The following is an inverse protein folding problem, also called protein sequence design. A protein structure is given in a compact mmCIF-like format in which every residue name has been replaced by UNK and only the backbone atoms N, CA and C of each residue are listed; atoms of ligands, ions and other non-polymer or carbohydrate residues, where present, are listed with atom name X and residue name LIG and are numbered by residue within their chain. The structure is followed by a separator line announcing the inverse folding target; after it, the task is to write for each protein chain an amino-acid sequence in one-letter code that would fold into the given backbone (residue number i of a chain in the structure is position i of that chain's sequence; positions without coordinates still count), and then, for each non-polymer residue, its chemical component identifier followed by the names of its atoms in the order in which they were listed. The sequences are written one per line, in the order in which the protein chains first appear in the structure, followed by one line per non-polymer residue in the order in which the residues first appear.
data_IF_636566939720
#
_entry.id   IF_636566939720
#
_cell.length_a   1.000
_cell.length_b   1.000
_cell.length_c   1.000
_cell.angle_alpha   90.00
_cell.angle_beta   90.00
_cell.angle_gamma   90.00
#
_symmetry.space_group_name_H-M   'P 1'
#
loop_
_entity.id
_entity.type
_entity.pdbx_description
1 polymer ?
#
# COMPACT_ATOMS: atom_id res chain seq x y z
N UNK A 1 -8.07 15.83 34.73
CA UNK A 1 -7.15 15.24 34.54
C UNK A 1 -6.12 15.34 33.37
N UNK A 2 -5.15 15.97 32.97
CA UNK A 2 -4.84 16.23 31.57
C UNK A 2 -3.10 14.95 32.19
N UNK A 3 -3.42 14.23 30.82
CA UNK A 3 -2.51 13.09 30.22
C UNK A 3 -1.52 13.66 30.61
N UNK A 4 -0.36 13.23 31.57
CA UNK A 4 1.16 13.67 31.25
C UNK A 4 2.45 13.56 30.25
N UNK A 5 2.82 14.60 30.05
CA UNK A 5 3.57 14.97 29.30
C UNK A 5 4.21 13.74 28.07
N UNK A 6 4.61 12.63 28.82
CA UNK A 6 5.16 11.40 28.01
C UNK A 6 4.33 10.59 27.74
N UNK A 7 2.98 10.32 27.95
CA UNK A 7 1.69 10.25 27.90
C UNK A 7 0.69 10.25 26.43
N UNK A 8 1.16 12.30 26.31
CA UNK A 8 0.63 12.72 25.22
C UNK A 8 2.12 12.58 24.00
N UNK A 9 3.15 12.28 24.36
CA UNK A 9 3.96 12.16 23.40
C UNK A 9 3.79 11.02 22.82
N UNK A 10 3.53 9.45 23.28
CA UNK A 10 3.35 8.07 22.80
C UNK A 10 2.41 8.38 21.96
N UNK A 11 1.11 8.80 22.08
CA UNK A 11 -0.64 9.51 21.60
C UNK A 11 -0.13 9.82 20.48
N UNK A 12 0.82 10.72 20.24
CA UNK A 12 1.24 11.79 18.98
C UNK A 12 1.94 10.76 18.13
N UNK A 13 2.83 10.07 18.46
CA UNK A 13 3.72 8.77 17.56
C UNK A 13 2.76 7.81 17.13
N UNK A 14 2.26 7.40 17.73
CA UNK A 14 0.97 6.30 17.43
C UNK A 14 -0.21 6.85 16.50
N UNK A 15 -0.38 7.98 16.27
CA UNK A 15 -1.12 8.69 15.38
C UNK A 15 -0.51 9.05 14.13
N UNK A 16 0.51 9.23 14.58
CA UNK A 16 1.84 9.50 13.37
C UNK A 16 2.17 7.88 12.38
N UNK A 17 2.17 7.29 13.03
CA UNK A 17 2.47 5.75 12.54
C UNK A 17 1.50 5.18 11.56
N UNK A 18 -0.55 5.46 12.36
CA UNK A 18 -1.40 5.07 11.67
C UNK A 18 -1.34 6.33 10.38
N UNK A 19 -1.13 7.45 10.51
CA UNK A 19 -1.08 8.16 9.40
C UNK A 19 -0.40 7.49 8.19
N UNK A 20 0.93 7.72 8.69
CA UNK A 20 1.71 6.55 7.75
C UNK A 20 1.32 5.75 7.02
N UNK A 21 0.76 4.77 7.96
CA UNK A 21 0.50 3.40 7.22
C UNK A 21 -0.79 3.34 6.57
N UNK A 22 -2.26 4.38 6.99
CA UNK A 22 -2.99 4.76 5.91
C UNK A 22 -2.28 5.34 4.15
N UNK A 23 -1.54 6.30 4.11
CA UNK A 23 -0.64 6.72 3.71
C UNK A 23 0.28 5.61 2.65
N UNK A 24 0.68 5.16 2.80
CA UNK A 24 1.83 3.82 2.83
C UNK A 24 0.81 2.98 2.00
N UNK A 25 0.06 2.30 2.45
CA UNK A 25 -0.75 1.07 2.15
C UNK A 25 -1.62 1.09 1.14
N UNK A 26 -2.04 2.22 0.78
CA UNK A 26 -3.04 3.03 -0.64
C UNK A 26 -1.55 3.46 -1.72
N UNK A 27 -0.50 3.61 -1.40
CA UNK A 27 0.10 4.38 -2.79
C UNK A 27 0.58 3.88 -3.58
N UNK A 28 0.90 2.69 -3.07
CA UNK A 28 1.16 1.30 -4.87
C UNK A 28 -0.05 1.39 -5.91
N UNK A 29 -1.62 1.41 -5.03
CA UNK A 29 -2.56 0.95 -5.35
C UNK A 29 -2.86 2.03 -6.32
N UNK A 30 -2.55 3.60 -5.89
CA UNK A 30 -2.68 4.48 -6.33
C UNK A 30 -1.68 5.12 -7.80
N UNK A 31 -0.59 4.58 -7.41
CA UNK A 31 0.16 5.13 -8.51
C UNK A 31 -0.02 4.10 -9.86
N UNK A 32 -0.66 2.93 -9.20
CA UNK A 32 -1.07 1.80 -10.89
C UNK A 32 -2.07 2.45 -11.20
N UNK A 33 -2.75 3.19 -10.52
CA UNK A 33 -4.16 3.44 -11.23
C UNK A 33 -3.36 5.34 -12.36
N UNK A 34 -2.62 5.98 -11.59
CA UNK A 34 -1.81 6.77 -12.40
C UNK A 34 -1.11 6.77 -13.78
N UNK A 35 -0.33 5.32 -13.75
CA UNK A 35 0.26 4.87 -14.54
C UNK A 35 -0.33 3.85 -15.76
N UNK A 36 -1.92 3.97 -15.25
CA UNK A 36 -2.50 2.81 -16.46
C UNK A 36 -2.65 3.03 -17.74
N UNK A 37 -2.21 4.18 -18.21
CA UNK A 37 -2.18 4.55 -19.46
C UNK A 37 -0.90 4.00 -19.74
N UNK A 38 -0.04 4.46 -19.25
CA UNK A 38 1.34 4.00 -19.42
C UNK A 38 1.89 2.71 -19.81
N UNK A 39 1.32 2.09 -18.62
CA UNK A 39 1.14 0.45 -18.55
C UNK A 39 0.62 -0.20 -20.18
N UNK A 40 -0.56 0.80 -20.66
CA UNK A 40 -1.11 -0.26 -21.72
C UNK A 40 -0.20 0.40 -23.07
N UNK A 41 0.20 1.63 -22.99
CA UNK A 41 1.32 1.73 -24.27
C UNK A 41 2.37 1.01 -24.28
N UNK A 42 2.55 0.40 -23.79
CA UNK A 42 4.16 -0.36 -24.06
C UNK A 42 3.88 -1.56 -25.28
N UNK A 43 2.86 -1.93 -25.76
CA UNK A 43 3.01 -2.59 -26.83
C UNK A 43 2.41 -2.40 -27.60
N UNK A 44 2.46 -1.00 -27.84
CA UNK A 44 2.00 -0.26 -29.26
C UNK A 44 3.75 0.08 -29.86
N UNK A 45 4.66 0.61 -28.82
CA UNK A 45 6.04 0.86 -29.57
C UNK A 45 6.51 -0.64 -30.29
N UNK A 46 5.84 -1.62 -30.06
CA UNK A 46 6.68 -3.01 -30.52
C UNK A 46 5.67 -3.11 -31.77
N UNK A 47 4.47 -2.52 -32.65
CA UNK A 47 4.42 -2.86 -34.13
C UNK A 47 4.21 -1.67 -35.09
N UNK A 48 5.45 -0.41 -34.52
CA UNK A 48 5.26 0.92 -35.59
C UNK A 48 6.56 0.92 -35.87
N UNK A 49 7.39 0.96 -37.20
CA UNK A 49 8.59 1.89 -37.33
C UNK A 49 8.37 2.75 -37.77
N UNK A 50 9.22 4.13 -37.48
CA UNK A 50 9.53 5.04 -37.82
C UNK A 50 8.01 6.24 -38.39
N UNK A 51 7.09 6.81 -37.56
CA UNK A 51 6.75 8.08 -38.41
C UNK A 51 6.84 9.04 -37.36
N UNK A 52 7.27 10.28 -38.08
CA UNK A 52 7.97 11.62 -37.23
C UNK A 52 7.04 11.65 -36.96
N UNK A 53 7.12 12.58 -35.61
CA UNK A 53 6.15 13.26 -35.08
C UNK A 53 5.76 14.52 -35.47
N UNK A 54 4.21 14.34 -36.14
CA UNK A 54 3.18 15.73 -36.20
C UNK A 54 2.50 15.50 -35.40
N UNK A 55 2.01 15.72 -34.17
CA UNK A 55 0.50 15.31 -33.57
C UNK A 55 -0.32 16.21 -34.49
N UNK A 56 -1.31 15.50 -34.94
CA UNK A 56 -2.14 16.19 -36.38
C UNK A 56 -2.91 14.87 -36.12
N UNK A 57 -4.59 15.98 -35.28
CA UNK A 57 -5.64 14.94 -35.38
C UNK A 57 -6.29 14.23 -36.45
N UNK A 58 -6.35 13.09 -36.37
CA UNK A 58 -6.49 12.20 -37.76
C UNK A 58 -8.07 12.15 -37.75
N UNK A 59 -8.33 12.65 -39.35
CA UNK A 59 -9.91 13.33 -39.56
C UNK A 59 -10.65 12.03 -39.87
N UNK A 60 -9.65 10.87 -40.18
CA UNK A 60 -10.52 9.77 -40.94
C UNK A 60 -9.49 8.52 -39.82
N UNK A 61 -10.10 7.45 -39.49
CA UNK A 61 -9.65 6.30 -38.90
C UNK A 61 -10.02 5.62 -39.90
N UNK A 62 -9.08 5.24 -40.56
CA UNK A 62 -9.02 4.08 -41.50
C UNK A 62 -8.41 2.35 -40.83
N UNK A 63 -7.98 2.76 -39.65
CA UNK A 63 -7.58 1.86 -39.07
C UNK A 63 -7.23 1.84 -37.59
N UNK A 64 -7.90 1.22 -36.67
CA UNK A 64 -8.02 1.09 -34.75
C UNK A 64 -6.90 0.00 -34.38
N UNK A 65 -5.94 0.53 -33.82
CA UNK A 65 -5.11 -0.22 -33.24
C UNK A 65 -5.91 -0.62 -31.81
N UNK A 66 -6.31 -1.95 -32.59
CA UNK A 66 -7.15 -2.35 -30.84
C UNK A 66 -6.10 -2.86 -29.79
N UNK A 67 -5.91 -1.80 -29.05
CA UNK A 67 -4.99 -2.75 -27.40
C UNK A 67 -5.72 -3.74 -27.20
N UNK A 68 -5.06 -4.76 -26.93
CA UNK A 68 -5.50 -6.09 -26.41
C UNK A 68 -5.84 -6.11 -24.67
N UNK A 69 -5.79 -4.63 -24.00
CA UNK A 69 -5.73 -4.55 -22.91
C UNK A 69 -6.80 -3.12 -23.26
N UNK A 70 -7.82 -2.64 -22.44
CA UNK A 70 -8.13 -1.31 -22.20
C UNK A 70 -8.43 -0.92 -20.66
N UNK A 71 -7.59 0.35 -20.34
CA UNK A 71 -8.18 1.24 -19.22
C UNK A 71 -8.99 0.28 -18.12
N UNK A 72 -10.05 -0.14 -18.38
CA UNK A 72 -11.33 -1.11 -18.25
C UNK A 72 -10.15 -2.35 -17.17
N UNK A 73 -9.35 -3.03 -17.93
CA UNK A 73 -9.01 -4.32 -17.03
C UNK A 73 -7.82 -4.39 -16.16
N UNK A 74 -7.20 -2.96 -16.51
CA UNK A 74 -6.21 -2.04 -14.93
C UNK A 74 -6.99 -1.87 -14.16
N UNK A 75 -8.24 -1.09 -14.09
CA UNK A 75 -8.90 -0.76 -12.74
C UNK A 75 -9.84 -2.05 -12.00
N UNK A 76 -10.00 -3.32 -12.86
CA UNK A 76 -10.22 -4.22 -12.55
C UNK A 76 -9.33 -5.36 -12.01
N UNK A 77 -8.14 -5.49 -12.54
CA UNK A 77 -7.33 -5.74 -12.12
C UNK A 77 -6.58 -5.18 -10.46
N UNK A 78 -6.88 -3.76 -10.61
CA UNK A 78 -6.65 -2.88 -9.43
C UNK A 78 -7.73 -2.93 -8.05
N UNK A 79 -9.09 -3.21 -8.61
CA UNK A 79 -10.06 -3.74 -7.51
C UNK A 79 -10.42 -5.25 -6.41
N UNK A 80 -10.43 -5.82 -7.82
CA UNK A 80 -10.82 -7.22 -7.88
C UNK A 80 -9.95 -8.07 -6.57
N UNK A 81 -8.87 -7.83 -6.57
CA UNK A 81 -7.66 -8.86 -5.66
C UNK A 81 -7.85 -8.57 -4.25
N UNK A 82 -8.36 -6.65 -4.16
CA UNK A 82 -8.56 -6.33 -2.87
C UNK A 82 -9.79 -6.70 -2.25
N UNK A 83 -10.76 -6.64 -2.98
CA UNK A 83 -12.02 -7.18 -2.45
C UNK A 83 -12.06 -8.23 -2.09
N UNK A 84 -11.38 -9.31 -2.88
CA UNK A 84 -11.13 -10.76 -2.65
C UNK A 84 -10.39 -10.94 -1.21
N UNK A 85 -9.21 -9.79 -1.26
CA UNK A 85 -8.57 -9.98 0.52
C UNK A 85 -9.22 -9.54 1.45
N UNK A 86 -10.09 -8.65 0.94
CA UNK A 86 -10.99 -7.96 2.46
C UNK A 86 -12.29 -8.91 2.64
N UNK A 87 -12.63 -10.24 1.99
CA UNK A 87 -13.83 -10.67 2.18
C UNK A 87 -12.90 -12.06 2.91
N UNK A 88 -11.89 -12.57 2.49
CA UNK A 88 -11.33 -14.09 3.08
C UNK A 88 -10.57 -13.78 4.28
N UNK A 89 -9.79 -12.78 4.36
CA UNK A 89 -8.85 -12.06 5.50
C UNK A 89 -9.07 -12.61 6.54
N UNK A 90 -10.63 -11.95 6.90
CA UNK A 90 -10.98 -12.07 8.26
C UNK A 90 -10.90 -13.51 9.01
N UNK A 91 -10.86 -14.28 8.32
CA UNK A 91 -11.03 -15.63 8.64
C UNK A 91 -9.42 -16.44 8.72
N UNK A 92 -8.67 -15.78 8.31
CA UNK A 92 -7.63 -16.22 8.57
C UNK A 92 -6.34 -15.18 9.45
N UNK A 93 -7.00 -13.96 9.86
CA UNK A 93 -6.38 -13.26 10.52
C UNK A 93 -6.18 -13.03 12.05
N UNK A 94 -6.58 -14.58 12.50
CA UNK A 94 -6.47 -14.88 14.31
C UNK A 94 -4.97 -15.64 14.40
N UNK A 95 -4.55 -16.41 13.07
CA UNK A 95 -4.03 -16.78 13.31
C UNK A 95 -2.17 -16.41 12.94
N UNK A 96 -2.01 -15.30 11.80
CA UNK A 96 -0.60 -13.99 11.88
C UNK A 96 -0.79 -13.49 12.75
N UNK A 97 0.81 -13.31 13.28
CA UNK A 97 0.70 -12.16 14.21
C UNK A 97 1.14 -10.68 13.11
N UNK A 98 0.60 -9.54 13.53
CA UNK A 98 0.72 -8.09 13.15
C UNK A 98 2.20 -7.58 12.14
N UNK A 99 3.20 -8.27 13.08
CA UNK A 99 4.65 -7.78 12.22
C UNK A 99 4.58 -9.19 11.27
N UNK A 100 4.21 -10.49 10.99
CA UNK A 100 4.57 -11.20 9.90
C UNK A 100 3.26 -10.26 8.31
N UNK A 101 2.96 -9.94 9.07
CA UNK A 101 1.84 -9.32 8.78
C UNK A 101 1.79 -8.31 7.22
N UNK A 102 2.40 -7.27 8.16
CA UNK A 102 3.57 -5.91 7.85
C UNK A 102 4.61 -6.52 7.10
N UNK A 103 5.13 -7.31 7.69
CA UNK A 103 5.99 -7.85 6.35
C UNK A 103 5.74 -8.02 4.99
N UNK A 104 4.78 -9.27 5.20
CA UNK A 104 4.35 -9.56 3.75
C UNK A 104 3.96 -8.33 3.00
N UNK A 105 3.31 -7.56 3.68
CA UNK A 105 2.77 -6.08 2.87
C UNK A 105 3.70 -5.52 2.59
N UNK A 106 4.54 -5.29 2.86
CA UNK A 106 5.94 -4.39 2.64
C UNK A 106 6.63 -4.93 1.31
N UNK A 107 6.68 -6.15 1.33
CA UNK A 107 7.12 -6.85 0.39
C UNK A 107 6.14 -7.18 -0.80
N UNK A 108 5.00 -7.67 -0.66
CA UNK A 108 4.67 -7.39 -2.13
C UNK A 108 4.26 -6.26 -2.78
N UNK A 109 4.57 -4.72 -1.62
CA UNK A 109 3.92 -3.96 -2.28
C UNK A 109 5.34 -3.69 -3.17
N UNK A 110 6.66 -3.48 -2.66
CA UNK A 110 8.08 -3.69 -2.97
C UNK A 110 7.91 -4.33 -4.45
N UNK A 111 7.75 -5.99 -4.33
CA UNK A 111 7.66 -6.68 -5.63
C UNK A 111 6.43 -6.25 -6.84
N UNK A 112 5.20 -5.51 -6.20
CA UNK A 112 4.96 -4.64 -6.90
C UNK A 112 5.43 -4.02 -7.80
N UNK A 113 5.51 -2.73 -7.55
CA UNK A 113 6.64 -1.50 -8.51
C UNK A 113 7.46 -2.12 -8.72
N UNK A 114 8.24 -2.86 -8.68
CA UNK A 114 9.60 -3.81 -9.14
C UNK A 114 9.17 -4.25 -10.55
N UNK A 115 7.79 -5.54 -10.35
CA UNK A 115 7.28 -6.52 -11.40
C UNK A 115 7.07 -5.15 -12.48
N UNK A 116 6.10 -3.97 -12.03
CA UNK A 116 5.69 -2.88 -12.79
C UNK A 116 6.87 -2.14 -13.66
N UNK A 117 8.16 -2.18 -13.03
CA UNK A 117 9.22 -1.09 -13.39
C UNK A 117 9.84 -1.66 -14.91
N UNK A 118 9.73 -3.27 -14.42
CA UNK A 118 11.15 -4.15 -15.28
C UNK A 118 9.91 -5.22 -16.00
N UNK A 119 8.56 -4.37 -16.26
CA UNK A 119 7.26 -5.53 -17.32
C UNK A 119 7.75 -5.07 -18.68
N UNK A 120 8.24 -5.97 -19.15
CA UNK A 120 8.55 -5.80 -21.25
C UNK A 120 6.92 -5.89 -21.45
N UNK A 121 5.90 -6.42 -20.93
CA UNK A 121 4.70 -6.88 -21.49
C UNK A 121 3.27 -6.63 -20.97
N UNK A 122 2.39 -5.92 -21.14
CA UNK A 122 1.30 -5.62 -20.32
C UNK A 122 0.30 -6.71 -19.31
N UNK A 123 0.48 -7.57 -19.67
CA UNK A 123 0.39 -8.98 -18.89
C UNK A 123 1.37 -8.59 -17.25
N UNK A 124 2.57 -8.79 -17.69
CA UNK A 124 3.37 -8.88 -16.87
C UNK A 124 3.37 -7.35 -15.90
N UNK A 125 2.92 -6.27 -16.34
CA UNK A 125 2.80 -4.97 -15.77
C UNK A 125 1.25 -4.93 -15.14
N UNK A 126 0.53 -6.18 -15.56
CA UNK A 126 -1.00 -6.11 -14.87
C UNK A 126 -1.22 -6.98 -13.51
N UNK A 127 0.29 -7.92 -13.52
CA UNK A 127 1.40 -9.37 -12.63
C UNK A 127 1.56 -8.30 -11.83
N UNK A 128 2.29 -6.87 -11.52
CA UNK A 128 2.65 -6.25 -10.74
C UNK A 128 1.28 -4.87 -9.86
N UNK A 129 0.04 -4.96 -10.74
CA UNK A 129 -0.85 -4.25 -10.40
C UNK A 129 -1.76 -5.02 -9.71
N UNK A 130 -2.18 -6.37 -9.69
CA UNK A 130 -2.78 -7.25 -9.12
C UNK A 130 -1.40 -7.55 -7.24
N UNK A 131 -0.69 -7.75 -7.90
CA UNK A 131 -0.07 -7.64 -6.02
C UNK A 131 -0.17 -6.34 -5.56
N UNK A 132 0.11 -4.78 -6.06
CA UNK A 132 0.00 -4.20 -5.57
C UNK A 132 -1.46 -4.30 -4.70
N UNK A 133 -2.69 -4.43 -5.34
CA UNK A 133 -3.99 -4.21 -4.88
C UNK A 133 -3.99 -5.70 -4.14
N UNK A 134 -3.24 -6.91 -3.77
CA UNK A 134 -3.38 -7.86 -2.96
C UNK A 134 -2.56 -7.32 -1.48
N UNK A 135 -1.71 -6.69 -1.96
CA UNK A 135 -0.90 -5.48 -0.63
C UNK A 135 -1.79 -4.79 0.47
N UNK A 136 -2.12 -3.86 -0.83
CA UNK A 136 -3.47 -3.07 -0.22
C UNK A 136 -5.02 -3.41 0.69
N UNK A 137 -5.04 -4.46 0.15
CA UNK A 137 -6.32 -5.26 1.05
C UNK A 137 -5.82 -5.93 1.88
N UNK A 138 -4.98 -6.72 2.33
CA UNK A 138 -4.14 -7.49 3.07
C UNK A 138 -3.77 -6.22 4.07
N UNK A 139 -3.47 -5.24 3.90
CA UNK A 139 -2.85 -3.89 4.74
C UNK A 139 -3.56 -3.21 5.28
N UNK A 140 -4.80 -2.85 4.28
CA UNK A 140 -6.16 -1.90 5.28
C UNK A 140 -6.76 -3.09 6.17
N UNK A 141 -7.40 -4.19 5.93
CA UNK A 141 -7.31 -5.48 7.19
C UNK A 141 -6.03 -5.24 8.40
N UNK A 142 -5.52 -5.72 7.94
CA UNK A 142 -4.24 -5.69 9.16
C UNK A 142 -4.24 -4.07 9.75
N UNK A 143 -4.00 -3.18 9.52
CA UNK A 143 -3.80 -2.19 10.34
C UNK A 143 -5.13 -1.59 10.69
N UNK A 144 -6.66 -1.82 9.92
CA UNK A 144 -7.70 -1.85 11.08
C UNK A 144 -8.37 -2.14 11.82
N UNK A 145 -7.80 -3.60 12.12
CA UNK A 145 -7.39 -4.64 12.79
C UNK A 145 -6.26 -4.42 13.94
N UNK A 146 -5.19 -3.79 13.85
CA UNK A 146 -4.40 -3.13 14.61
C UNK A 146 -4.61 -1.89 15.45
N UNK A 147 -5.37 -1.04 14.38
CA UNK A 147 -5.79 0.24 14.81
C UNK A 147 -7.28 0.05 16.69
N UNK A 148 -8.23 -1.26 16.00
CA UNK A 148 -8.48 -1.63 17.02
C UNK A 148 -8.03 -1.50 18.93
N UNK A 149 -6.72 -1.92 18.40
CA UNK A 149 -5.42 -2.15 19.87
C UNK A 149 -5.71 -0.79 20.24
N UNK A 150 -5.55 0.75 19.99
CA UNK A 150 -5.09 1.76 19.87
C UNK A 150 -6.60 3.02 20.39
N UNK A 151 -5.81 4.21 20.19
CA UNK A 151 -7.30 5.18 20.80
C UNK A 151 -8.27 5.28 19.37
N UNK A 152 -8.90 5.79 19.46
CA UNK A 152 -10.22 6.57 18.31
C UNK A 152 -9.52 6.97 17.57
N UNK A 153 -8.95 7.92 17.74
CA UNK A 153 -7.97 9.42 16.77
C UNK A 153 -7.09 8.06 16.10
N UNK A 154 -6.63 7.24 16.17
CA UNK A 154 -5.89 6.31 15.24
C UNK A 154 -6.62 5.85 13.97
N UNK A 155 -7.68 5.90 14.29
CA UNK A 155 -8.86 4.72 12.57
C UNK A 155 -9.01 6.34 12.04
N UNK A 156 -8.74 7.85 12.33
CA UNK A 156 -9.19 8.76 12.47
C UNK A 156 -8.16 9.16 11.47
N UNK A 157 -7.00 9.28 12.39
CA UNK A 157 -5.73 9.44 11.59
C UNK A 157 -5.35 8.55 10.32
N UNK A 158 -6.11 7.04 10.68
CA UNK A 158 -5.62 6.12 9.58
C UNK A 158 -6.51 6.38 8.31
N UNK A 159 -7.77 6.89 8.52
CA UNK A 159 -8.67 7.48 6.98
C UNK A 159 -8.17 8.09 6.43
N UNK A 160 -7.55 9.40 7.35
CA UNK A 160 -6.89 10.99 6.84
C UNK A 160 -6.01 10.71 5.88
N UNK A 161 -4.99 9.60 6.18
CA UNK A 161 -3.98 9.03 5.50
C UNK A 161 -3.99 8.69 4.38
N UNK A 162 -5.18 7.49 4.12
CA UNK A 162 -5.29 6.72 3.42
C UNK A 162 -6.30 7.31 2.43
N UNK A 163 -7.01 8.61 2.86
CA UNK A 163 -7.34 9.79 1.60
C UNK A 163 -6.40 10.29 0.95
N UNK A 164 -5.61 10.37 1.45
CA UNK A 164 -4.23 11.51 1.24
C UNK A 164 -3.47 10.23 -0.05
N UNK A 165 -3.36 9.16 0.53
CA UNK A 165 -2.69 8.10 -0.78
C UNK A 165 -3.06 8.01 -1.84
N UNK A 166 -4.59 8.41 -2.28
CA UNK A 166 -4.66 9.27 -3.89
C UNK A 166 -4.36 9.81 -4.73
N UNK A 167 -4.09 11.40 -3.82
CA UNK A 167 -3.70 11.98 -4.33
C UNK A 167 -2.18 11.91 -4.18
N UNK A 168 -1.64 11.73 -3.38
CA UNK A 168 0.18 11.68 -3.15
C UNK A 168 0.74 10.72 -4.27
N UNK A 169 -0.35 9.39 -4.55
CA UNK A 169 0.82 8.53 -5.64
C UNK A 169 0.42 9.30 -6.85
N UNK A 170 -1.17 9.72 -7.35
CA UNK A 170 -0.98 9.37 -8.64
C UNK A 170 -0.56 10.86 -8.77
N UNK A 171 -0.48 12.18 -8.37
CA UNK A 171 0.07 13.69 -7.97
C UNK A 171 1.35 13.47 -8.38
N UNK A 172 1.88 12.20 -7.23
CA UNK A 172 3.78 12.20 -7.29
C UNK A 172 3.99 11.31 -8.93
N UNK A 173 3.28 10.14 -8.99
CA UNK A 173 3.60 9.68 -9.93
C UNK A 173 3.53 10.84 -11.71
N UNK A 174 2.23 11.45 -11.92
CA UNK A 174 2.57 12.53 -12.70
C UNK A 174 3.25 13.18 -12.70
N UNK A 175 3.75 14.21 -11.84
CA UNK A 175 4.96 14.75 -11.57
C UNK A 175 6.27 14.12 -12.06
N UNK A 176 6.59 13.39 -11.62
CA UNK A 176 7.74 12.34 -12.16
C UNK A 176 8.02 11.96 -13.87
N UNK A 177 6.85 11.74 -14.16
CA UNK A 177 6.83 11.47 -15.41
C UNK A 177 6.52 12.59 -16.71
N UNK A 178 6.12 13.44 -16.18
CA UNK A 178 5.60 14.49 -16.99
C UNK A 178 6.83 15.42 -17.41
N UNK A 179 6.63 15.45 -18.80
CA UNK A 179 7.77 16.33 -19.91
C UNK A 179 8.74 17.71 -19.16
N UNK A 180 7.53 18.57 -18.73
CA UNK A 180 7.72 19.40 -17.95
C UNK A 180 8.30 19.85 -16.69
N UNK A 181 8.53 18.82 -16.04
CA UNK A 181 8.60 18.26 -14.74
C UNK A 181 9.98 18.17 -14.37
N UNK A 182 10.00 16.47 -14.36
CA UNK A 182 11.23 15.68 -14.49
C UNK A 182 11.37 14.71 -15.62
N UNK A 183 10.29 15.08 -16.02
CA UNK A 183 10.67 14.09 -17.57
C UNK A 183 11.19 12.72 -17.32
N UNK A 184 10.86 11.93 -15.98
CA UNK A 184 10.78 10.25 -16.05
C UNK A 184 10.70 9.57 -16.51
N UNK A 185 11.23 8.45 -16.97
CA UNK A 185 10.73 7.52 -17.53
C UNK A 185 9.84 6.47 -16.51
N UNK A 186 8.45 6.31 -16.75
CA UNK A 186 7.78 5.48 -16.00
C UNK A 186 7.96 4.38 -15.21
N UNK A 187 9.68 3.19 -16.15
CA UNK A 187 10.48 2.68 -15.20
C UNK A 187 10.92 3.35 -14.24
N UNK A 188 11.76 4.81 -14.22
CA UNK A 188 12.48 5.45 -13.29
C UNK A 188 11.86 5.82 -12.35
N UNK A 189 10.83 6.43 -12.59
CA UNK A 189 9.46 7.18 -11.57
C UNK A 189 8.79 5.78 -10.44
N UNK A 190 8.62 4.70 -10.91
CA UNK A 190 8.36 3.52 -10.40
C UNK A 190 9.50 3.44 -9.24
N UNK A 191 10.81 3.10 -9.79
CA UNK A 191 11.78 2.68 -8.94
C UNK A 191 12.31 4.27 -7.52
N UNK A 192 12.13 5.14 -8.06
CA UNK A 192 11.86 6.21 -7.14
C UNK A 192 11.03 5.92 -6.05
N UNK A 193 10.03 5.54 -6.19
CA UNK A 193 8.69 5.48 -5.52
C UNK A 193 9.00 4.17 -4.41
N UNK A 194 9.98 3.22 -5.07
CA UNK A 194 9.83 2.54 -3.62
C UNK A 194 10.51 2.92 -1.66
N UNK A 195 10.93 4.45 -2.40
CA UNK A 195 10.95 4.95 -0.87
C UNK A 195 9.95 5.02 -0.01
N UNK A 196 8.32 4.92 -0.53
CA UNK A 196 7.63 4.53 0.02
C UNK A 196 7.43 3.45 1.22
N UNK A 197 7.48 2.06 0.32
CA UNK A 197 7.60 0.64 1.13
C UNK A 197 9.03 1.06 1.81
N UNK A 198 9.77 1.96 1.98
CA UNK A 198 10.78 1.58 2.86
C UNK A 198 10.10 2.54 4.28
N UNK A 199 9.83 3.83 3.80
CA UNK A 199 9.31 4.70 4.96
C UNK A 199 8.03 3.64 5.28
N UNK A 200 7.46 2.55 5.28
CA UNK A 200 6.24 2.45 5.54
C UNK A 200 6.75 1.20 6.48
N UNK A 201 7.88 0.80 6.24
CA UNK A 201 8.95 -0.04 6.90
C UNK A 201 9.02 0.57 8.64
N UNK A 202 10.31 1.60 7.98
CA UNK A 202 10.68 2.24 8.74
C UNK A 202 9.70 2.51 10.17
N UNK A 203 8.40 3.69 9.52
CA UNK A 203 7.17 3.88 10.67
C UNK A 203 6.53 2.47 11.47
N UNK A 204 6.59 1.27 10.85
CA UNK A 204 5.94 0.45 11.77
C UNK A 204 7.33 -0.12 13.04
N UNK A 205 8.49 -0.35 12.61
CA UNK A 205 9.40 -0.53 13.60
C UNK A 205 10.00 0.58 14.44
N UNK A 206 9.94 1.37 13.73
CA UNK A 206 10.45 2.65 14.91
C UNK A 206 9.68 3.43 15.45
N UNK A 207 8.62 4.21 14.57
CA UNK A 207 7.72 5.23 15.11
C UNK A 207 6.80 4.39 15.91
N UNK A 208 5.97 3.53 15.69
CA UNK A 208 4.76 3.06 16.07
C UNK A 208 5.24 2.42 17.60
N UNK A 209 4.98 2.85 18.76
CA UNK A 209 4.82 2.01 19.80
C UNK A 209 4.11 1.07 20.53
N UNK A 210 4.60 -0.21 20.00
CA UNK A 210 4.27 -1.53 20.04
C UNK A 210 2.88 -1.63 21.35
N UNK A 211 2.04 -1.91 21.36
CA UNK A 211 0.44 -2.07 22.52
C UNK A 211 1.01 -3.35 23.15
N UNK A 212 1.08 -3.03 24.65
CA UNK A 212 1.44 -4.85 25.09
C UNK A 212 0.41 -5.89 24.91
N UNK A 213 -0.81 -5.36 24.25
CA UNK A 213 -1.53 -6.43 23.94
C UNK A 213 -1.72 -7.48 22.71
N UNK A 214 -0.31 -7.09 22.15
CA UNK A 214 0.06 -7.88 20.95
C UNK A 214 1.33 -8.65 21.09
N UNK A 215 1.01 -9.76 20.59
CA UNK A 215 2.48 -10.55 21.42
C UNK A 215 3.81 -10.27 20.53
N UNK A 216 4.85 -10.06 21.40
CA UNK A 216 6.11 -9.73 20.95
C UNK A 216 7.08 -10.86 19.81
N UNK A 217 7.10 -10.30 18.59
CA UNK A 217 7.96 -11.11 17.92
C UNK A 217 9.04 -11.46 17.83
N UNK A 218 10.15 -12.03 18.04
CA UNK A 218 11.18 -12.38 18.18
C UNK A 218 11.81 -13.08 16.69
N UNK A 219 12.67 -11.51 16.10
CA UNK A 219 13.12 -12.15 14.46
C UNK A 219 13.73 -13.20 14.70
N UNK A 220 14.59 -13.75 16.10
CA UNK A 220 15.57 -14.99 16.28
C UNK A 220 14.73 -16.50 16.25
N UNK A 221 13.32 -15.92 16.75
CA UNK A 221 13.02 -17.73 17.04
C UNK A 221 11.47 -17.58 15.71
N UNK A 222 11.19 -18.19 14.77
CA UNK A 222 10.07 -18.55 14.00
C UNK A 222 9.41 -19.65 14.66
N UNK A 223 9.40 -20.23 15.65
CA UNK A 223 8.18 -20.81 16.54
C UNK A 223 7.22 -19.64 17.17
N UNK A 224 7.85 -18.78 17.29
CA UNK A 224 6.85 -17.46 17.86
C UNK A 224 6.25 -16.59 16.72
N UNK A 225 6.42 -17.20 15.51
CA UNK A 225 5.15 -16.66 14.22
C UNK A 225 4.35 -17.40 14.17
N UNK A 226 4.25 -18.50 15.07
CA UNK A 226 3.17 -19.33 14.76
C UNK A 226 3.00 -20.02 16.00
N UNK A 227 2.66 -19.25 17.05
CA UNK A 227 2.39 -19.76 18.25
C UNK A 227 1.27 -19.79 18.38
N UNK A 228 0.34 -20.63 18.13
CA UNK A 228 -0.97 -21.16 18.30
C UNK A 228 -1.88 -21.48 19.60
N UNK A 229 -0.56 -20.93 20.67
CA UNK A 229 -1.28 -21.62 22.07
C UNK A 229 -1.54 -20.24 23.37
N UNK A 230 -1.03 -18.96 22.98
CA UNK A 230 -1.54 -17.90 23.16
C UNK A 230 -2.80 -17.30 22.69
N UNK A 231 -4.48 -17.33 22.96
CA UNK A 231 -5.63 -16.58 22.65
C UNK A 231 -5.12 -14.81 22.51
N UNK A 232 -5.17 -14.59 21.79
CA UNK A 232 -5.22 -13.04 21.50
C UNK A 232 -6.47 -12.49 22.84
N UNK A 233 -5.59 -12.28 23.77
CA UNK A 233 -7.08 -11.43 24.99
C UNK A 233 -7.46 -10.26 24.35
N UNK A 234 -8.83 -10.42 23.70
CA UNK A 234 -9.61 -9.62 23.28
C UNK A 234 -10.06 -8.70 24.59
N UNK A 235 -9.52 -7.85 24.86
CA UNK A 235 -9.65 -7.00 26.53
C UNK A 235 -10.94 -5.81 25.74
N UNK A 236 -12.35 -6.36 26.25
CA UNK A 236 -13.62 -6.19 25.77
C UNK A 236 -13.56 -4.59 26.29
N UNK A 237 -12.72 -4.15 27.42
CA UNK A 237 -12.97 -2.81 27.55
C UNK A 237 -11.90 -1.84 26.89
N UNK A 238 -12.54 -0.89 26.82
CA UNK A 238 -11.50 0.31 25.70
C UNK A 238 -10.45 0.88 27.05
N UNK A 239 -11.70 1.31 28.80
CA UNK A 239 -10.38 1.58 30.05
C UNK A 239 -9.65 0.90 30.21
N UNK A 240 -9.35 -0.73 29.53
CA UNK A 240 -8.53 -1.86 30.36
C UNK A 240 -7.41 -1.22 29.77
N UNK A 241 -7.39 -0.99 28.28
CA UNK A 241 -6.63 -0.84 27.20
C UNK A 241 -5.68 0.45 27.71
N UNK A 242 -6.34 1.75 28.22
CA UNK A 242 -5.96 2.67 28.08
C UNK A 242 -4.82 2.19 29.76
N UNK A 243 -5.64 1.38 30.82
CA UNK A 243 -4.55 1.21 31.57
C UNK A 243 -3.62 0.57 31.51
N UNK A 244 -3.12 -0.62 30.71
CA UNK A 244 -2.41 -1.55 30.45
C UNK A 244 -1.66 -1.17 29.55
N UNK A 245 -1.52 0.07 28.70
CA UNK A 245 -0.55 1.08 27.91
C UNK A 245 0.07 2.08 29.06
N UNK A 246 -0.56 2.11 30.55
CA UNK A 246 -0.13 3.47 31.35
C UNK A 246 1.03 2.29 32.46
N UNK A 247 0.94 1.40 32.32
CA UNK A 247 1.76 0.55 33.14
C UNK A 247 3.55 0.42 32.73
N UNK A 248 3.54 1.10 31.78
CA UNK A 248 5.08 0.94 30.97
C UNK A 248 5.88 2.51 30.69
#
# INVERSE_FOLDING_TARGET
MGAGPEKKSVAIRNMISFWIFGMCNNFAYSVMLGAAQDILKRNSESATPNVNNTEHCVEHITFRDCAPASAGVVLICNILPCLIVKLLCPFFMHHIPYGVRHFIICMSQTASLMVTAWANSVPTALLGVLLASFSCGFGETTYLGLASHYSKNSISTWSSGSGMAGFAGTFSYAVLTDDNLLALTPRNAMLVMLIVPISFTFSYYFILVRAPTIPAISATKPSTWLDFSTPYEYVKDYQTIHVLINLQ
#
